data_IF_355847198376
#
_entry.id   IF_355847198376
#
_cell.length_a   1.000
_cell.length_b   1.000
_cell.length_c   1.000
_cell.angle_alpha   90.00
_cell.angle_beta   90.00
_cell.angle_gamma   90.00
#
_symmetry.space_group_name_H-M   'P 1'
#
loop_
_entity.id
_entity.type
_entity.pdbx_description
1 polymer ?
#
# COMPACT_ATOMS: atom_id res chain seq x y z
N UNK A 1 8.55 3.93 8.92
CA UNK A 1 8.48 3.57 7.55
C UNK A 1 9.24 2.62 6.54
N UNK A 2 10.43 2.08 6.80
CA UNK A 2 11.15 1.34 5.97
C UNK A 2 10.81 -0.16 5.94
N UNK A 3 10.57 -0.45 8.14
CA UNK A 3 10.07 -1.92 8.28
C UNK A 3 8.48 -1.96 7.88
N UNK A 4 7.65 -0.82 8.41
CA UNK A 4 6.35 -1.17 7.28
C UNK A 4 6.02 -1.69 5.69
N UNK A 5 7.23 -0.97 5.30
CA UNK A 5 7.35 -1.15 3.86
C UNK A 5 7.90 -2.86 3.57
N UNK A 6 8.71 -2.62 4.23
CA UNK A 6 9.52 -3.84 3.77
C UNK A 6 8.38 -5.37 4.84
N UNK A 7 8.21 -5.38 5.75
CA UNK A 7 6.60 -6.16 6.12
C UNK A 7 5.80 -6.22 4.95
N UNK A 8 5.34 -5.38 4.02
CA UNK A 8 4.45 -5.69 3.18
C UNK A 8 5.05 -5.94 1.38
N UNK A 9 5.94 -5.86 1.66
CA UNK A 9 6.30 -5.72 0.08
C UNK A 9 8.03 -7.39 0.14
N UNK A 10 8.49 -7.33 0.53
CA UNK A 10 10.15 -8.19 0.59
C UNK A 10 9.75 -9.42 0.86
N UNK A 11 10.11 -10.11 -0.44
CA UNK A 11 9.86 -11.85 0.02
C UNK A 11 10.69 -12.25 0.99
N UNK A 12 11.43 -11.93 1.89
CA UNK A 12 12.24 -12.58 2.89
C UNK A 12 11.14 -13.39 4.00
N UNK A 13 12.10 -14.68 4.64
CA UNK A 13 10.76 -15.24 5.29
C UNK A 13 10.09 -14.38 6.41
N UNK A 14 10.56 -13.64 7.36
CA UNK A 14 10.06 -13.11 8.20
C UNK A 14 9.05 -11.92 7.37
N UNK A 15 8.80 -11.63 6.82
CA UNK A 15 7.68 -11.05 6.09
C UNK A 15 6.49 -11.36 5.38
N UNK A 16 7.16 -12.71 4.87
CA UNK A 16 5.75 -13.84 4.08
C UNK A 16 5.29 -14.57 6.10
N UNK A 17 5.60 -14.47 6.74
CA UNK A 17 5.37 -15.16 7.93
C UNK A 17 4.47 -14.16 8.20
N UNK A 18 4.95 -12.57 8.51
CA UNK A 18 3.97 -11.48 9.00
C UNK A 18 3.00 -11.28 8.48
N UNK A 19 2.75 -11.63 7.20
CA UNK A 19 1.97 -11.06 6.18
C UNK A 19 0.57 -12.58 6.68
N UNK A 20 1.33 -13.77 6.12
CA UNK A 20 0.47 -14.55 6.93
C UNK A 20 -0.50 -14.62 8.12
N UNK A 21 -0.03 -14.33 9.20
CA UNK A 21 -0.06 -14.07 10.46
C UNK A 21 -0.58 -12.86 10.41
N UNK A 22 -0.32 -11.25 10.55
CA UNK A 22 -1.08 -10.49 11.20
C UNK A 22 -2.26 -9.63 9.88
N UNK A 23 -1.85 -9.77 8.44
CA UNK A 23 -2.59 -9.47 8.10
C UNK A 23 -4.05 -10.72 6.99
N UNK A 24 -5.16 -10.68 6.85
CA UNK A 24 -6.55 -10.98 6.35
C UNK A 24 -6.02 -11.24 4.70
N UNK A 25 -6.84 -12.02 3.67
CA UNK A 25 -6.51 -12.58 2.57
C UNK A 25 -6.60 -10.90 1.47
N UNK A 26 -7.38 -9.69 2.53
CA UNK A 26 -7.66 -8.46 1.36
C UNK A 26 -6.56 -7.77 1.68
N UNK A 27 -5.22 -7.88 2.45
CA UNK A 27 -4.22 -7.25 2.69
C UNK A 27 -4.69 -6.25 4.47
N UNK A 28 -6.08 -6.57 4.54
CA UNK A 28 -5.94 -5.80 5.80
C UNK A 28 -5.26 -6.21 7.30
N UNK A 29 -5.12 -5.43 8.08
CA UNK A 29 -4.82 -5.92 9.77
C UNK A 29 -5.53 -6.55 10.02
N UNK A 30 -5.64 -7.99 10.52
CA UNK A 30 -6.48 -8.32 11.40
C UNK A 30 -7.17 -7.63 12.74
N UNK A 31 -8.18 -7.57 13.30
CA UNK A 31 -8.62 -6.73 14.18
C UNK A 31 -8.66 -7.76 15.49
N UNK A 32 -8.39 -8.75 15.68
CA UNK A 32 -8.04 -9.38 17.01
C UNK A 32 -6.75 -8.80 17.37
N UNK A 33 -7.08 -9.01 18.46
CA UNK A 33 -5.59 -8.69 19.51
C UNK A 33 -4.49 -9.91 19.30
N UNK A 34 -3.74 -9.75 18.61
CA UNK A 34 -2.45 -10.99 18.60
C UNK A 34 -1.64 -10.59 19.91
N UNK A 35 -1.75 -11.53 20.66
CA UNK A 35 -0.96 -11.63 21.99
C UNK A 35 0.76 -11.46 21.43
N UNK A 36 1.12 -10.87 20.81
CA UNK A 36 2.63 -10.81 19.86
C UNK A 36 3.13 -9.68 20.43
N UNK A 37 4.71 -9.75 21.22
CA UNK A 37 5.24 -8.54 21.90
C UNK A 37 5.90 -7.55 20.62
N UNK A 38 6.12 -8.36 19.46
CA UNK A 38 6.74 -7.72 18.07
C UNK A 38 5.26 -7.09 17.05
N UNK A 39 3.75 -7.43 17.41
CA UNK A 39 2.69 -7.23 16.97
C UNK A 39 2.59 -5.70 17.10
N UNK A 40 2.76 -4.63 18.57
CA UNK A 40 2.48 -3.49 18.69
C UNK A 40 3.53 -2.46 18.18
N UNK A 41 4.87 -3.14 17.62
CA UNK A 41 5.80 -2.33 17.29
C UNK A 41 5.36 -1.82 15.76
N UNK A 42 4.85 -3.48 15.53
CA UNK A 42 4.99 -3.26 13.90
C UNK A 42 3.96 -3.29 13.10
N UNK A 43 2.57 -3.10 13.74
CA UNK A 43 1.26 -2.28 13.84
C UNK A 43 1.25 -0.14 13.55
N UNK A 44 2.35 -0.23 14.65
CA UNK A 44 2.46 1.65 14.46
C UNK A 44 3.40 1.56 13.11
N UNK A 45 4.25 0.83 12.88
CA UNK A 45 5.35 0.95 11.44
C UNK A 45 4.53 0.64 10.33
N UNK A 46 3.22 -0.16 9.97
CA UNK A 46 2.50 -0.25 9.04
C UNK A 46 1.31 0.19 8.70
N UNK A 47 0.33 0.72 9.97
CA UNK A 47 -0.31 1.88 10.02
C UNK A 47 -0.25 3.10 8.67
N UNK A 48 0.93 3.53 9.27
CA UNK A 48 1.37 4.81 8.08
C UNK A 48 2.07 4.66 7.46
N UNK A 49 2.52 3.73 7.03
CA UNK A 49 3.12 2.99 5.63
C UNK A 49 2.35 2.53 4.67
N UNK A 50 0.72 1.99 5.48
CA UNK A 50 -0.52 1.92 4.20
C UNK A 50 -1.29 3.26 4.52
N UNK A 51 -1.19 4.02 5.28
CA UNK A 51 -1.65 5.62 4.80
C UNK A 51 -0.75 6.26 3.58
N UNK A 52 0.78 6.21 3.58
CA UNK A 52 1.41 7.10 2.63
C UNK A 52 1.25 6.25 1.81
N UNK A 53 1.27 5.22 1.53
CA UNK A 53 0.75 4.51 0.12
C UNK A 53 -0.28 4.67 -0.70
N UNK A 54 -0.93 5.20 -0.43
CA UNK A 54 -2.75 5.60 -0.56
C UNK A 54 -2.37 7.22 -1.49
N UNK A 55 -1.59 7.95 -0.73
CA UNK A 55 -1.29 9.37 -1.06
C UNK A 55 -0.12 9.43 -2.40
N UNK A 56 0.22 8.25 -2.47
CA UNK A 56 1.13 8.02 -3.93
C UNK A 56 0.37 7.87 -5.51
N UNK A 57 -0.98 7.50 -5.09
CA UNK A 57 -1.45 7.34 -6.41
C UNK A 57 -2.92 8.25 -6.09
N UNK A 58 -2.88 9.36 -7.48
CA UNK A 58 -4.20 10.12 -7.28
C UNK A 58 -4.29 11.49 -6.72
N UNK A 59 -5.83 11.92 -6.93
CA UNK A 59 -5.73 13.46 -6.03
C UNK A 59 -6.17 13.48 -5.09
N UNK A 60 -6.10 12.22 -4.00
CA UNK A 60 -6.58 12.22 -2.63
C UNK A 60 -7.93 11.88 -2.62
N UNK A 61 -9.30 12.73 -3.44
CA UNK A 61 -10.50 12.14 -3.35
C UNK A 61 -11.10 11.44 -4.35
N UNK A 62 -11.08 11.42 -5.58
CA UNK A 62 -11.38 10.57 -6.79
C UNK A 62 -10.27 10.01 -7.19
N UNK A 63 -10.12 8.46 -7.04
CA UNK A 63 -9.33 7.99 -8.08
C UNK A 63 -9.59 7.32 -9.90
N UNK A 64 -8.73 9.02 -10.95
CA UNK A 64 -9.11 8.62 -11.96
C UNK A 64 -7.80 7.75 -13.13
N UNK A 65 -8.04 6.52 -13.10
CA UNK A 65 -6.98 5.30 -13.39
C UNK A 65 -6.79 6.34 -15.37
N UNK A 66 -7.43 7.03 -15.44
CA UNK A 66 -6.63 7.54 -17.04
C UNK A 66 -6.24 8.78 -16.52
N UNK A 67 -6.44 9.48 -15.60
CA UNK A 67 -6.38 10.59 -15.29
C UNK A 67 -5.36 11.47 -14.28
N UNK A 68 -5.53 10.32 -13.89
CA UNK A 68 -4.50 10.44 -12.15
C UNK A 68 -3.02 9.89 -12.40
N UNK A 69 -2.25 10.61 -11.63
CA UNK A 69 -0.59 10.11 -12.12
C UNK A 69 -0.38 8.45 -10.79
N UNK A 70 0.17 7.61 -11.66
CA UNK A 70 0.72 6.31 -10.83
C UNK A 70 2.07 6.30 -10.73
N UNK A 71 2.75 7.42 -10.45
CA UNK A 71 4.21 7.15 -10.05
C UNK A 71 5.10 7.26 -10.96
N UNK A 72 4.82 7.31 -12.07
CA UNK A 72 5.58 7.70 -13.52
C UNK A 72 5.76 9.16 -13.90
N UNK A 73 5.07 9.96 -13.06
CA UNK A 73 4.97 11.53 -13.68
C UNK A 73 4.83 11.80 -14.91
N UNK A 74 3.78 10.83 -15.43
CA UNK A 74 2.88 11.44 -16.31
C UNK A 74 1.52 10.11 -16.20
N UNK A 75 0.87 11.05 -17.06
CA UNK A 75 -0.57 10.33 -16.66
C UNK A 75 -1.06 9.46 -18.04
N UNK A 76 -1.78 8.17 -17.34
CA UNK A 76 -1.54 7.34 -18.58
C UNK A 76 -2.73 7.55 -20.18
N UNK A 77 -3.45 8.45 -20.18
CA UNK A 77 -3.86 9.44 -21.27
C UNK A 77 -2.43 9.93 -22.18
N UNK A 78 -2.06 10.64 -21.38
CA UNK A 78 -0.52 10.92 -22.06
C UNK A 78 0.65 10.33 -22.80
N UNK A 79 0.53 8.80 -21.73
CA UNK A 79 1.18 7.97 -22.21
C UNK A 79 1.07 6.91 -23.33
N UNK A 80 -0.08 6.94 -23.42
CA UNK A 80 -0.66 6.50 -24.74
C UNK A 80 -1.27 7.19 -26.00
N UNK A 81 -0.56 8.70 -25.70
CA UNK A 81 -0.92 9.53 -26.68
C UNK A 81 -3.09 9.71 -26.99
N UNK A 82 -3.61 9.37 -26.10
CA UNK A 82 -5.45 9.44 -26.50
C UNK A 82 -5.49 10.98 -26.36
N UNK A 83 -5.79 11.35 -27.68
CA UNK A 83 -6.27 12.48 -27.93
C UNK A 83 -8.06 12.81 -27.00
N UNK A 84 -8.18 13.12 -26.03
CA UNK A 84 -9.41 13.26 -24.95
C UNK A 84 -11.10 13.55 -26.29
N UNK A 85 -11.37 12.43 -26.09
CA UNK A 85 -12.82 12.83 -26.12
C UNK A 85 -13.70 11.69 -25.30
N UNK A 86 -12.96 11.46 -24.08
CA UNK A 86 -13.76 11.02 -23.21
C UNK A 86 -13.65 11.47 -21.73
#
# INVERSE_FOLDING_TARGET
MKLGWASLNDQDPWANFHRAEFLNKEGSLTHYNKNSSIWTGLKEAIVPAKANLKWIIGSRKDIYFWRDYWGSGIVIIEMLNITSDI
#
